data_IF_232081582885
#
_entry.id   IF_232081582885
#
_cell.length_a   1.000
_cell.length_b   1.000
_cell.length_c   1.000
_cell.angle_alpha   90.00
_cell.angle_beta   90.00
_cell.angle_gamma   90.00
#
_symmetry.space_group_name_H-M   'P 1'
#
loop_
_entity.id
_entity.type
_entity.pdbx_description
1 polymer ?
#
# COMPACT_ATOMS: atom_id res chain seq x y z
N UNK A 1 -23.94 -39.74 -57.54
CA UNK A 1 -24.83 -39.74 -56.48
C UNK A 1 -24.31 -38.74 -55.10
N UNK A 2 -24.18 -37.08 -55.12
CA UNK A 2 -23.77 -36.92 -54.01
C UNK A 2 -24.98 -35.92 -53.31
N UNK A 3 -25.45 -37.00 -52.20
CA UNK A 3 -26.06 -35.94 -51.63
C UNK A 3 -26.40 -34.87 -50.27
N UNK A 4 -26.15 -33.52 -51.08
CA UNK A 4 -25.65 -32.80 -50.31
C UNK A 4 -26.53 -32.60 -49.18
N UNK A 5 -26.52 -32.69 -47.64
CA UNK A 5 -26.66 -32.96 -46.39
C UNK A 5 -26.43 -30.87 -46.40
N UNK A 6 -27.72 -30.45 -46.19
CA UNK A 6 -27.47 -29.17 -46.02
C UNK A 6 -27.65 -28.86 -44.58
N UNK A 7 -26.36 -28.82 -43.86
CA UNK A 7 -26.06 -28.03 -42.34
C UNK A 7 -27.32 -27.14 -41.85
N UNK A 8 -28.59 -27.87 -41.05
CA UNK A 8 -29.56 -26.29 -40.57
C UNK A 8 -28.19 -25.85 -39.85
N UNK A 9 -28.49 -24.52 -39.68
CA UNK A 9 -28.01 -23.48 -38.56
C UNK A 9 -28.29 -23.79 -37.20
N UNK A 10 -27.30 -24.52 -36.61
CA UNK A 10 -27.71 -24.84 -35.16
C UNK A 10 -28.51 -23.24 -34.59
N UNK A 11 -29.54 -23.62 -34.26
CA UNK A 11 -30.40 -22.57 -33.48
C UNK A 11 -29.86 -22.10 -32.53
N UNK A 12 -29.23 -21.33 -31.98
CA UNK A 12 -28.80 -20.93 -30.92
C UNK A 12 -30.20 -20.19 -30.34
N UNK A 13 -30.08 -20.94 -28.84
CA UNK A 13 -31.51 -21.02 -28.31
C UNK A 13 -31.28 -19.26 -27.63
N UNK A 14 -31.91 -18.83 -27.35
CA UNK A 14 -31.77 -17.05 -26.87
C UNK A 14 -31.97 -17.16 -25.56
N UNK A 15 -32.80 -18.59 -24.71
CA UNK A 15 -32.88 -18.44 -24.07
C UNK A 15 -31.18 -18.77 -23.11
N UNK A 16 -31.23 -17.42 -21.59
CA UNK A 16 -30.04 -17.44 -21.11
C UNK A 16 -29.60 -18.71 -20.24
N UNK A 17 -28.81 -19.35 -20.47
CA UNK A 17 -27.88 -20.51 -19.90
C UNK A 17 -28.58 -20.21 -17.49
N UNK A 18 -28.67 -21.23 -17.05
CA UNK A 18 -29.04 -21.28 -15.42
C UNK A 18 -27.77 -20.73 -15.18
N UNK A 19 -26.69 -20.80 -15.55
CA UNK A 19 -25.42 -19.89 -14.78
C UNK A 19 -25.65 -18.11 -15.58
N UNK A 20 -25.86 -17.34 -16.72
CA UNK A 20 -26.25 -16.24 -16.71
C UNK A 20 -27.52 -15.66 -15.90
N UNK A 21 -28.63 -16.64 -15.81
CA UNK A 21 -29.64 -16.13 -14.76
C UNK A 21 -28.75 -15.85 -13.68
N UNK A 22 -28.16 -16.85 -12.44
CA UNK A 22 -27.46 -16.44 -11.37
C UNK A 22 -26.67 -15.63 -11.53
N UNK A 23 -25.85 -15.73 -12.23
CA UNK A 23 -24.59 -14.15 -12.56
C UNK A 23 -25.94 -13.06 -12.44
N UNK A 24 -26.65 -12.84 -13.40
CA UNK A 24 -27.49 -11.28 -13.70
C UNK A 24 -28.14 -10.87 -12.54
N UNK A 25 -28.42 -12.67 -11.37
CA UNK A 25 -29.37 -12.34 -10.16
C UNK A 25 -27.87 -11.72 -8.75
N UNK A 26 -27.38 -12.44 -9.08
CA UNK A 26 -26.09 -11.64 -7.95
C UNK A 26 -25.72 -10.23 -8.58
N UNK A 27 -25.87 -9.71 -9.69
CA UNK A 27 -25.31 -8.13 -9.89
C UNK A 27 -26.78 -7.66 -9.32
N UNK A 28 -27.88 -7.71 -9.54
CA UNK A 28 -28.56 -6.72 -8.71
C UNK A 28 -28.81 -7.10 -7.15
N UNK A 29 -27.73 -7.86 -6.27
CA UNK A 29 -27.37 -7.39 -5.23
C UNK A 29 -26.36 -6.35 -4.94
N UNK A 30 -26.64 -5.32 -4.64
CA UNK A 30 -26.06 -4.15 -4.20
C UNK A 30 -24.41 -4.37 -3.70
N UNK A 31 -24.53 -4.95 -2.71
CA UNK A 31 -22.97 -5.61 -2.32
C UNK A 31 -22.02 -6.08 -3.51
N UNK A 32 -22.50 -7.19 -3.71
CA UNK A 32 -21.74 -8.10 -4.91
C UNK A 32 -21.21 -6.85 -6.37
N UNK A 33 -21.85 -5.79 -6.46
CA UNK A 33 -22.14 -4.88 -7.38
C UNK A 33 -20.54 -3.83 -6.76
N UNK A 34 -20.72 -3.12 -5.50
CA UNK A 34 -19.47 -2.17 -5.26
C UNK A 34 -18.43 -3.27 -4.63
N UNK A 35 -18.26 -4.70 -4.57
CA UNK A 35 -17.66 -5.78 -4.06
C UNK A 35 -16.48 -5.60 -5.10
N UNK A 36 -17.32 -6.12 -6.33
CA UNK A 36 -16.87 -6.10 -7.59
C UNK A 36 -15.89 -4.52 -8.49
N UNK A 37 -16.51 -3.62 -8.20
CA UNK A 37 -15.92 -2.79 -8.74
C UNK A 37 -15.22 -1.58 -7.93
N UNK A 38 -15.60 -2.03 -6.39
CA UNK A 38 -14.23 -1.14 -5.55
C UNK A 38 -12.87 -1.99 -4.79
N UNK A 39 -13.76 -3.09 -4.03
CA UNK A 39 -13.23 -3.96 -3.13
C UNK A 39 -12.27 -4.81 -4.26
N UNK A 40 -12.57 -5.48 -5.19
CA UNK A 40 -11.57 -6.12 -6.15
C UNK A 40 -10.65 -5.45 -6.58
N UNK A 41 -10.76 -3.81 -6.82
CA UNK A 41 -9.54 -3.35 -7.49
C UNK A 41 -8.45 -3.07 -5.82
N UNK A 42 -9.57 -2.62 -4.92
CA UNK A 42 -8.57 -2.36 -3.73
C UNK A 42 -7.67 -3.07 -3.33
N UNK A 43 -8.58 -4.77 -3.10
CA UNK A 43 -7.55 -5.85 -2.69
C UNK A 43 -6.58 -5.90 -3.22
N UNK A 44 -6.22 -6.16 -4.56
CA UNK A 44 -5.57 -5.94 -5.69
C UNK A 44 -4.50 -4.98 -5.16
N UNK A 45 -4.57 -3.84 -5.25
CA UNK A 45 -3.85 -2.81 -4.58
C UNK A 45 -2.75 -2.97 -3.59
N UNK A 46 -3.97 -2.83 -2.69
CA UNK A 46 -3.18 -3.57 -1.30
C UNK A 46 -2.87 -4.97 -1.15
N UNK A 47 -3.06 -5.94 -1.64
CA UNK A 47 -2.14 -7.49 -1.80
C UNK A 47 -0.57 -6.94 -2.39
N UNK A 48 -1.02 -6.49 -3.61
CA UNK A 48 0.54 -5.79 -4.14
C UNK A 48 1.30 -5.26 -3.50
N UNK A 49 1.05 -4.17 -2.65
CA UNK A 49 1.21 -3.33 -1.40
C UNK A 49 1.64 -4.08 -0.27
N UNK A 50 1.12 -5.18 0.37
CA UNK A 50 1.42 -6.26 1.15
C UNK A 50 2.94 -7.25 0.77
N UNK A 51 2.57 -7.39 -0.72
CA UNK A 51 3.63 -8.52 -1.05
C UNK A 51 5.00 -7.44 -1.38
N UNK A 52 4.62 -6.45 -1.89
CA UNK A 52 5.93 -5.06 -2.09
C UNK A 52 6.73 -5.19 -0.60
N UNK A 53 5.92 -4.80 0.55
CA UNK A 53 6.51 -4.56 1.46
C UNK A 53 6.98 -5.90 2.67
N UNK A 54 6.77 -7.53 1.72
CA UNK A 54 7.32 -8.27 2.44
C UNK A 54 8.73 -8.22 2.43
N UNK A 55 9.31 -7.73 1.80
CA UNK A 55 10.61 -7.70 1.86
C UNK A 55 11.03 -6.46 2.62
N UNK A 56 12.40 -7.62 3.42
CA UNK A 56 12.97 -6.87 3.99
C UNK A 56 13.97 -5.50 3.82
N UNK A 57 14.61 -5.69 2.71
CA UNK A 57 15.19 -4.69 2.09
C UNK A 57 14.47 -3.29 1.80
N UNK A 58 13.14 -3.40 1.26
CA UNK A 58 12.78 -2.37 0.86
C UNK A 58 12.20 -2.07 2.30
N UNK A 59 11.74 -2.25 3.19
CA UNK A 59 11.65 -1.64 4.71
C UNK A 59 12.42 -1.23 5.41
N UNK A 60 13.81 -1.67 4.53
CA UNK A 60 14.94 -1.54 5.78
C UNK A 60 15.20 0.26 4.73
N UNK A 61 14.82 0.23 3.44
CA UNK A 61 15.18 1.02 2.51
C UNK A 61 14.49 2.12 2.93
N UNK A 62 13.00 2.09 3.07
CA UNK A 62 12.45 3.25 3.67
C UNK A 62 12.47 3.65 4.81
N UNK A 63 12.96 2.62 5.90
CA UNK A 63 13.43 3.37 7.51
C UNK A 63 14.98 3.92 7.02
N UNK A 64 15.75 3.71 6.35
CA UNK A 64 16.69 4.84 6.16
C UNK A 64 16.51 6.23 5.48
N UNK A 65 15.96 6.63 4.52
CA UNK A 65 15.24 7.48 3.64
C UNK A 65 14.44 8.17 4.67
N UNK A 66 13.56 7.82 5.44
CA UNK A 66 13.49 8.58 7.01
C UNK A 66 14.22 9.27 8.25
N UNK A 67 15.43 8.38 8.15
CA UNK A 67 16.41 8.63 9.44
C UNK A 67 17.23 9.73 8.60
N UNK A 68 17.13 9.75 7.04
CA UNK A 68 18.19 10.56 6.32
C UNK A 68 17.51 12.07 6.60
N UNK A 69 16.15 11.48 5.92
CA UNK A 69 15.25 13.39 6.37
C UNK A 69 15.33 13.64 7.70
N UNK A 70 15.00 12.84 8.84
CA UNK A 70 15.22 13.02 9.89
C UNK A 70 16.55 13.88 10.15
N UNK A 71 17.54 13.38 10.10
CA UNK A 71 18.47 13.91 10.24
C UNK A 71 19.10 14.94 9.46
N UNK A 72 19.04 15.60 8.35
CA UNK A 72 19.22 16.45 7.46
C UNK A 72 18.16 17.76 8.34
N UNK A 73 16.71 17.44 8.66
CA UNK A 73 16.28 18.74 9.64
C UNK A 73 17.46 19.24 10.81
N UNK A 74 17.51 17.80 11.64
CA UNK A 74 18.54 18.46 12.96
C UNK A 74 19.99 18.84 12.67
N UNK A 75 20.63 18.41 11.37
CA UNK A 75 21.82 18.61 11.42
C UNK A 75 22.00 20.33 10.90
N UNK A 76 20.61 20.76 10.75
CA UNK A 76 20.69 22.39 10.31
C UNK A 76 21.42 23.39 11.38
N UNK A 77 21.90 24.31 11.37
CA UNK A 77 22.48 24.61 12.14
C UNK A 77 21.45 25.76 13.11
N UNK A 78 20.71 26.27 12.55
CA UNK A 78 19.46 27.25 13.55
C UNK A 78 19.30 26.16 14.41
N UNK A 79 18.96 24.59 14.51
CA UNK A 79 18.07 23.71 15.47
C UNK A 79 19.88 23.62 16.50
N UNK A 80 21.05 23.45 16.14
CA UNK A 80 22.37 23.14 16.88
C UNK A 80 22.64 24.66 17.78
N UNK A 81 22.96 23.61 19.07
CA UNK A 81 23.75 24.83 20.12
C UNK A 81 25.02 24.81 19.87
N UNK A 82 25.23 25.94 19.37
CA UNK A 82 26.75 26.47 18.72
C UNK A 82 27.64 26.75 20.50
N UNK A 83 26.79 26.89 20.99
CA UNK A 83 27.69 27.66 21.90
C UNK A 83 26.56 27.81 23.28
N UNK A 84 27.49 27.02 24.47
CA UNK A 84 26.43 26.96 25.71
C UNK A 84 27.18 27.26 26.80
N UNK A 85 27.47 28.26 27.33
CA UNK A 85 27.81 28.99 28.92
C UNK A 85 26.85 28.91 29.63
N UNK A 86 27.71 28.33 30.85
CA UNK A 86 27.48 27.27 32.09
C UNK A 86 27.35 28.19 32.85
N UNK A 87 26.58 29.73 33.39
CA UNK A 87 26.90 30.46 34.56
C UNK A 87 25.97 30.19 35.54
N UNK A 88 26.89 30.20 36.98
CA UNK A 88 26.53 30.02 38.12
C UNK A 88 26.42 28.70 38.47
N UNK A 89 26.69 27.86 37.76
CA UNK A 89 26.82 26.21 38.38
C UNK A 89 27.97 26.37 39.60
N UNK A 90 28.03 25.03 40.53
CA UNK A 90 29.05 24.82 40.88
C UNK A 90 30.17 23.90 40.30
N UNK A 91 31.36 23.93 40.46
CA UNK A 91 32.49 23.51 39.88
C UNK A 91 32.31 21.89 39.40
N UNK A 92 31.62 21.28 40.34
CA UNK A 92 31.03 19.76 40.39
C UNK A 92 30.08 19.77 38.99
N UNK A 93 28.89 20.39 39.38
CA UNK A 93 27.97 20.46 38.05
C UNK A 93 28.18 20.82 36.98
N UNK A 94 28.90 21.72 36.77
CA UNK A 94 29.73 22.41 35.77
C UNK A 94 30.10 21.34 34.58
N UNK A 95 31.67 20.48 35.80
CA UNK A 95 31.93 19.25 35.11
C UNK A 95 31.43 17.91 34.50
N UNK A 96 30.09 17.40 35.59
CA UNK A 96 28.77 16.60 35.39
C UNK A 96 28.05 16.70 34.24
N UNK A 97 27.81 18.41 34.21
CA UNK A 97 27.01 18.67 32.73
C UNK A 97 27.59 18.04 31.51
N UNK A 98 29.35 19.08 31.18
CA UNK A 98 30.57 18.78 30.24
C UNK A 98 30.58 17.62 30.10
N UNK A 99 30.60 15.99 30.72
CA UNK A 99 30.79 14.79 31.19
C UNK A 99 29.81 14.04 30.57
N UNK A 100 28.41 14.60 30.30
CA UNK A 100 26.96 14.14 29.95
C UNK A 100 26.69 14.26 28.55
N UNK A 101 27.39 15.11 27.99
CA UNK A 101 26.57 15.67 26.30
C UNK A 101 28.19 15.13 25.97
#
# INVERSE_FOLDING_TARGET
MQSLGRALPLRRDPAPSRWAYRMQRLWLTPIFRVTARVGLPAFVVTLALGIYLSDQSRRDAFGSRYVAVKTSVEQRPEFLVGFMAVDGASPELSDAVRAKL
#
